data_IF_676772471950
#
_entry.id   IF_676772471950
#
_cell.length_a   1.000
_cell.length_b   1.000
_cell.length_c   1.000
_cell.angle_alpha   90.00
_cell.angle_beta   90.00
_cell.angle_gamma   90.00
#
_symmetry.space_group_name_H-M   'P 1'
#
loop_
_entity.id
_entity.type
_entity.pdbx_description
1 polymer ?
#
# COMPACT_ATOMS: atom_id res chain seq x y z
N UNK A 1 -47.28 60.99 10.48
CA UNK A 1 -46.34 60.26 11.56
C UNK A 1 -45.90 58.89 11.08
N UNK A 2 -45.40 58.78 10.77
CA UNK A 2 -44.20 57.13 10.18
C UNK A 2 -44.63 56.09 11.02
N UNK A 3 -45.01 54.68 10.75
CA UNK A 3 -45.22 53.68 11.30
C UNK A 3 -44.48 52.59 9.97
N UNK A 4 -43.30 52.66 10.19
CA UNK A 4 -42.15 51.79 9.44
C UNK A 4 -42.67 50.58 10.02
N UNK A 5 -42.96 49.20 9.07
CA UNK A 5 -43.42 48.12 9.54
C UNK A 5 -41.80 47.46 8.64
N UNK A 6 -41.25 47.04 9.74
CA UNK A 6 -39.77 46.57 9.90
C UNK A 6 -40.48 44.31 9.77
N UNK A 7 -40.29 44.29 8.22
CA UNK A 7 -40.58 43.02 7.93
C UNK A 7 -38.83 42.44 8.17
N UNK A 8 -38.94 41.73 9.18
CA UNK A 8 -37.52 41.45 9.57
C UNK A 8 -37.82 40.28 8.58
N UNK A 9 -36.66 40.44 7.38
CA UNK A 9 -36.31 38.21 6.28
C UNK A 9 -35.23 38.06 7.76
N UNK A 10 -35.92 36.88 8.64
CA UNK A 10 -35.11 35.90 8.79
C UNK A 10 -34.32 35.39 8.04
N UNK A 11 -33.22 35.17 7.68
CA UNK A 11 -32.36 34.31 6.58
C UNK A 11 -32.24 33.20 7.79
N UNK A 12 -32.93 32.11 6.81
CA UNK A 12 -32.02 30.85 7.52
C UNK A 12 -31.18 30.43 6.90
N UNK A 13 -29.78 30.86 7.27
CA UNK A 13 -28.53 30.18 7.01
C UNK A 13 -28.68 28.31 7.32
N UNK A 14 -28.85 28.03 6.40
CA UNK A 14 -28.58 26.47 6.55
C UNK A 14 -27.25 26.06 6.47
N UNK A 15 -26.78 25.89 7.91
CA UNK A 15 -25.35 25.37 7.89
C UNK A 15 -25.39 24.02 7.02
N UNK A 16 -24.48 24.12 6.11
CA UNK A 16 -23.88 22.86 5.55
C UNK A 16 -22.76 22.22 6.31
N UNK A 17 -23.75 21.37 7.36
CA UNK A 17 -22.52 20.83 7.73
C UNK A 17 -21.72 19.48 6.61
N UNK A 18 -20.86 20.11 6.55
CA UNK A 18 -19.60 19.26 5.33
C UNK A 18 -19.76 18.26 6.35
N UNK A 19 -20.30 17.16 6.15
CA UNK A 19 -20.00 15.99 5.93
C UNK A 19 -18.64 15.26 5.42
N UNK A 20 -17.88 15.37 6.49
CA UNK A 20 -16.46 15.04 6.12
C UNK A 20 -16.75 13.54 5.25
N UNK A 21 -15.94 13.43 4.16
CA UNK A 21 -16.28 12.07 3.61
C UNK A 21 -14.87 11.48 4.28
N UNK A 22 -15.53 10.85 5.52
CA UNK A 22 -14.33 10.00 6.23
C UNK A 22 -14.38 8.44 6.13
N UNK A 23 -14.04 8.71 4.59
CA UNK A 23 -13.47 7.32 3.65
C UNK A 23 -12.61 7.53 2.65
N UNK A 24 -11.43 8.59 2.60
CA UNK A 24 -10.62 8.92 2.00
C UNK A 24 -9.28 9.13 2.85
N UNK A 25 -8.55 8.22 2.64
CA UNK A 25 -7.05 8.37 3.58
C UNK A 25 -5.99 9.11 2.71
N UNK A 26 -6.26 10.58 3.49
CA UNK A 26 -5.57 11.30 1.89
C UNK A 26 -3.62 11.25 2.19
N UNK A 27 -3.32 10.95 1.30
CA UNK A 27 -1.90 11.09 1.69
C UNK A 27 -0.72 12.33 1.85
N UNK A 28 -2.03 13.37 1.62
CA UNK A 28 -0.84 14.38 2.35
C UNK A 28 -0.23 14.09 3.58
N UNK A 29 1.16 14.89 3.12
CA UNK A 29 1.93 14.57 4.50
C UNK A 29 1.55 15.45 5.52
N UNK A 30 1.20 15.24 6.88
CA UNK A 30 1.24 16.28 7.90
C UNK A 30 2.35 16.26 8.77
N UNK A 31 3.17 17.06 9.07
CA UNK A 31 4.10 17.48 9.97
C UNK A 31 3.67 19.06 10.68
N UNK A 32 4.61 18.48 11.99
CA UNK A 32 4.02 19.69 12.85
C UNK A 32 2.38 19.71 13.22
N UNK A 33 1.93 18.31 13.21
CA UNK A 33 0.71 18.62 13.67
C UNK A 33 -0.47 19.46 12.01
N UNK A 34 0.45 19.30 11.34
CA UNK A 34 -0.18 20.80 9.70
C UNK A 34 -0.42 19.09 8.80
N UNK A 35 -1.47 19.95 8.29
CA UNK A 35 -1.13 19.03 6.47
C UNK A 35 -0.11 20.41 5.67
N UNK A 36 0.82 19.64 4.93
CA UNK A 36 1.79 20.19 4.24
C UNK A 36 0.74 21.03 3.03
N UNK A 37 0.78 22.30 2.84
CA UNK A 37 0.10 23.07 1.82
C UNK A 37 0.98 23.11 0.48
N UNK A 38 2.19 22.62 0.43
CA UNK A 38 3.09 22.64 -1.33
C UNK A 38 2.17 21.44 -1.83
N UNK A 39 2.09 22.17 -3.35
CA UNK A 39 1.62 20.58 -3.93
C UNK A 39 2.72 19.75 -4.46
N UNK A 40 2.34 18.45 -4.57
CA UNK A 40 2.89 17.41 -4.58
C UNK A 40 3.89 17.29 -5.72
N UNK A 41 5.12 17.30 -6.15
CA UNK A 41 6.27 17.22 -6.78
C UNK A 41 6.15 15.86 -7.64
N UNK A 42 5.90 16.39 -8.99
CA UNK A 42 6.08 15.28 -9.80
C UNK A 42 7.06 13.85 -10.08
N UNK A 43 6.87 12.55 -10.37
CA UNK A 43 7.41 11.62 -10.34
C UNK A 43 8.31 11.04 -9.02
N UNK A 44 9.12 10.54 -8.78
CA UNK A 44 9.73 9.28 -7.87
C UNK A 44 10.98 10.10 -7.34
N UNK A 45 11.48 11.35 -7.39
CA UNK A 45 12.77 11.67 -7.27
C UNK A 45 13.93 10.59 -6.58
N UNK A 46 13.75 9.55 -7.38
CA UNK A 46 15.03 8.51 -7.24
C UNK A 46 14.60 7.76 -5.74
N UNK A 47 12.98 7.76 -5.22
CA UNK A 47 12.69 7.02 -4.67
C UNK A 47 11.84 5.92 -4.90
N UNK A 48 12.29 4.42 -4.42
CA UNK A 48 11.51 3.63 -5.19
C UNK A 48 10.95 2.67 -3.97
N UNK A 49 9.50 2.01 -4.34
CA UNK A 49 8.90 0.42 -3.97
C UNK A 49 9.62 -0.39 -4.57
N UNK A 50 10.12 -1.16 -3.80
CA UNK A 50 10.16 -2.75 -4.26
C UNK A 50 10.27 -3.56 -3.32
N UNK A 51 9.49 -4.73 -4.15
CA UNK A 51 9.31 -6.05 -3.85
C UNK A 51 10.48 -7.05 -3.76
N UNK A 52 10.73 -8.02 -2.47
CA UNK A 52 12.05 -8.63 -2.83
C UNK A 52 11.96 -10.31 -3.85
N UNK A 53 12.99 -10.07 -4.63
CA UNK A 53 13.18 -10.60 -6.03
C UNK A 53 12.14 -10.23 -6.65
N UNK A 54 11.90 -9.06 -7.12
CA UNK A 54 11.15 -8.58 -8.10
C UNK A 54 9.50 -9.47 -9.07
N UNK A 55 8.82 -10.16 -7.92
CA UNK A 55 7.92 -10.54 -8.66
C UNK A 55 6.86 -10.28 -9.59
N UNK A 56 6.75 -11.06 -10.96
CA UNK A 56 5.38 -10.46 -11.65
C UNK A 56 4.34 -10.33 -11.25
N UNK A 57 3.84 -10.67 -10.19
CA UNK A 57 2.29 -11.19 -9.61
C UNK A 57 2.65 -11.87 -8.22
N UNK A 58 1.57 -11.86 -7.51
CA UNK A 58 1.63 -12.55 -6.15
C UNK A 58 0.73 -13.88 -6.01
N UNK A 59 0.93 -14.91 -5.22
CA UNK A 59 0.69 -15.60 -4.79
C UNK A 59 -0.26 -15.68 -3.48
N UNK A 60 -1.65 -16.23 -3.83
CA UNK A 60 -2.66 -15.85 -2.56
C UNK A 60 -2.33 -16.35 -0.92
N UNK A 61 -2.14 -15.33 -0.15
CA UNK A 61 -1.68 -15.34 0.75
C UNK A 61 -0.08 -15.50 1.40
N UNK A 62 0.70 -15.23 0.66
CA UNK A 62 2.41 -15.44 0.86
C UNK A 62 2.58 -14.03 0.94
N UNK A 63 3.66 -13.98 1.77
CA UNK A 63 3.82 -12.94 2.54
C UNK A 63 5.31 -12.35 1.89
N UNK A 64 5.34 -11.36 1.56
CA UNK A 64 5.98 -10.61 0.43
C UNK A 64 7.13 -9.49 1.56
N UNK A 65 8.57 -9.59 0.97
CA UNK A 65 9.18 -8.18 1.94
C UNK A 65 9.08 -6.80 1.12
N UNK A 66 8.14 -5.56 1.20
CA UNK A 66 8.57 -4.56 0.71
C UNK A 66 9.97 -3.92 1.01
N UNK A 67 10.39 -2.75 0.16
CA UNK A 67 11.40 -2.02 0.73
C UNK A 67 10.73 -0.61 -0.05
N UNK A 68 11.02 0.60 0.99
CA UNK A 68 10.94 1.63 0.33
C UNK A 68 12.11 2.22 0.65
N UNK A 69 13.18 2.89 -0.41
CA UNK A 69 14.52 3.13 -0.56
C UNK A 69 14.94 4.51 -1.32
N UNK A 70 15.24 5.16 -0.75
CA UNK A 70 16.27 6.31 -1.65
C UNK A 70 16.85 6.08 -2.68
N UNK A 71 17.38 6.62 -3.45
CA UNK A 71 18.34 6.50 -4.17
C UNK A 71 19.83 6.41 -3.62
N UNK A 72 20.54 6.21 -3.71
CA UNK A 72 22.17 6.34 -3.31
C UNK A 72 23.07 6.62 -4.97
N UNK A 73 23.89 7.95 -4.76
CA UNK A 73 24.69 8.22 -5.81
C UNK A 73 26.30 8.68 -5.17
N UNK A 74 27.09 8.11 -5.32
CA UNK A 74 28.59 9.10 -4.70
C UNK A 74 28.13 10.62 -4.19
N UNK A 75 27.22 11.69 -4.72
CA UNK A 75 27.29 13.23 -4.71
C UNK A 75 26.06 13.12 -3.72
N UNK A 76 24.75 12.50 -3.88
CA UNK A 76 23.65 12.68 -3.20
C UNK A 76 23.16 11.26 -2.54
N UNK A 77 22.94 11.20 -1.30
CA UNK A 77 22.28 10.06 -0.70
C UNK A 77 21.08 10.50 0.02
N UNK A 78 20.04 10.17 -0.65
CA UNK A 78 18.33 10.75 -0.66
C UNK A 78 18.02 9.83 0.90
N UNK A 79 17.39 10.59 1.26
CA UNK A 79 16.52 10.91 2.94
C UNK A 79 14.95 11.06 2.92
N UNK A 80 14.44 10.47 3.40
CA UNK A 80 12.74 11.17 3.80
C UNK A 80 12.97 10.86 5.23
N UNK A 81 12.09 11.49 5.67
CA UNK A 81 11.36 11.63 7.14
C UNK A 81 10.13 11.16 7.29
N UNK A 82 9.31 11.26 6.62
CA UNK A 82 7.78 11.08 6.91
C UNK A 82 7.63 9.96 5.64
N UNK A 83 6.84 8.88 5.54
CA UNK A 83 6.14 7.82 4.68
C UNK A 83 4.84 7.55 4.87
N UNK A 84 4.24 7.41 3.82
CA UNK A 84 2.92 6.24 4.10
C UNK A 84 2.73 5.61 2.57
N UNK A 85 2.73 4.02 3.68
CA UNK A 85 2.73 2.80 2.42
C UNK A 85 1.16 2.49 2.85
N UNK A 86 0.81 2.24 1.46
CA UNK A 86 -1.14 2.03 1.28
C UNK A 86 -1.04 0.84 0.11
N UNK A 87 -2.50 0.30 0.28
CA UNK A 87 -2.35 -0.73 -0.54
C UNK A 87 -3.92 -0.38 -0.77
N UNK A 88 -4.34 -0.04 -2.73
CA UNK A 88 -5.14 0.15 -2.91
C UNK A 88 -5.57 -1.28 -3.92
N UNK A 89 -6.81 -1.60 -4.27
CA UNK A 89 -7.44 -2.28 -5.55
C UNK A 89 -7.06 -1.43 -6.48
N UNK A 90 -6.90 -2.08 -7.56
CA UNK A 90 -6.98 -1.80 -9.15
C UNK A 90 -7.84 -2.49 -9.89
N UNK A 91 -8.50 -1.87 -10.85
CA UNK A 91 -9.46 -2.52 -11.56
C UNK A 91 -9.43 -1.28 -12.95
N UNK A 92 -9.81 -2.48 -14.14
CA UNK A 92 -9.86 -1.72 -15.10
C UNK A 92 -8.36 -2.95 -16.15
N UNK A 93 -8.12 -2.39 -17.45
CA UNK A 93 -7.30 -3.08 -18.08
C UNK A 93 -5.66 -2.01 -18.01
N UNK A 94 -4.91 -2.67 -18.37
CA UNK A 94 -3.33 -2.00 -18.20
C UNK A 94 -3.52 -0.42 -18.57
N UNK A 95 -4.22 -0.28 -19.63
CA UNK A 95 -4.62 1.13 -20.27
C UNK A 95 -5.42 2.60 -19.41
N UNK A 96 -6.19 1.25 -18.50
CA UNK A 96 -7.42 2.26 -17.94
C UNK A 96 -7.48 1.59 -16.37
N UNK A 97 -6.04 1.21 -16.24
CA UNK A 97 -6.15 1.07 -14.99
C UNK A 97 -6.82 2.15 -13.53
N UNK A 98 -7.95 1.75 -12.58
CA UNK A 98 -8.16 2.79 -11.59
C UNK A 98 -8.08 1.89 -10.57
N UNK A 99 -7.58 2.64 -9.64
CA UNK A 99 -7.03 2.53 -7.70
C UNK A 99 -8.24 2.95 -6.98
N UNK A 100 -9.03 2.09 -6.47
CA UNK A 100 -9.86 2.76 -5.42
C UNK A 100 -9.73 2.21 -3.91
N UNK A 101 -10.21 2.51 -2.74
CA UNK A 101 -9.89 2.18 -1.53
C UNK A 101 -10.81 0.50 -1.08
N UNK A 102 -10.35 -0.31 -0.89
CA UNK A 102 -10.44 -1.49 -0.40
C UNK A 102 -10.44 -1.58 0.90
N UNK A 103 -10.67 -2.66 1.11
CA UNK A 103 -10.40 -3.45 2.96
C UNK A 103 -9.59 -4.41 2.49
N UNK A 104 -9.11 -4.90 3.78
CA UNK A 104 -7.81 -5.59 3.53
C UNK A 104 -8.24 -7.19 3.29
N UNK A 105 -9.05 -7.60 3.28
CA UNK A 105 -9.70 -8.92 2.23
C UNK A 105 -9.24 -8.65 0.88
N UNK A 106 -9.37 -7.69 0.23
CA UNK A 106 -9.00 -7.79 -1.00
C UNK A 106 -7.98 -7.05 -1.57
N UNK A 107 -7.24 -6.35 -0.73
CA UNK A 107 -5.73 -5.96 -0.86
C UNK A 107 -4.64 -5.98 -0.05
N UNK A 108 -4.87 -7.31 0.81
CA UNK A 108 -3.80 -7.72 1.61
C UNK A 108 -3.57 -7.15 3.07
N UNK A 109 -2.94 -7.69 3.42
CA UNK A 109 -1.85 -6.86 4.78
C UNK A 109 -1.26 -6.29 5.47
N UNK A 110 -0.52 -5.02 5.33
CA UNK A 110 0.58 -4.95 6.53
C UNK A 110 0.94 -5.67 7.27
N UNK A 111 2.12 -6.52 7.62
CA UNK A 111 3.11 -6.39 9.13
C UNK A 111 4.15 -6.03 8.86
N UNK A 112 4.31 -5.37 10.09
CA UNK A 112 5.45 -5.09 10.51
C UNK A 112 6.45 -5.01 10.92
N UNK A 113 7.85 -5.22 10.89
CA UNK A 113 8.99 -5.73 11.91
C UNK A 113 9.09 -5.36 13.09
N UNK A 114 9.58 -5.40 13.92
CA UNK A 114 9.93 -5.41 15.36
C UNK A 114 11.05 -4.11 15.17
N UNK A 115 11.26 -3.51 14.43
CA UNK A 115 12.05 -2.42 14.27
C UNK A 115 11.20 -1.27 14.57
N UNK A 116 11.88 0.21 15.36
CA UNK A 116 11.56 0.93 15.76
C UNK A 116 11.48 2.48 14.62
N UNK A 117 11.29 1.58 13.28
CA UNK A 117 11.61 2.88 12.33
C UNK A 117 10.01 3.12 11.75
N UNK A 118 8.88 2.03 11.86
CA UNK A 118 7.49 1.60 11.66
C UNK A 118 6.85 1.56 12.44
N UNK A 119 5.58 2.21 11.74
CA UNK A 119 4.36 2.08 12.89
C UNK A 119 3.13 1.91 12.26
N UNK A 120 1.93 1.41 12.35
CA UNK A 120 0.90 1.67 11.98
C UNK A 120 0.02 2.69 11.90
N UNK A 121 -0.51 3.62 11.10
CA UNK A 121 -1.42 4.81 11.02
C UNK A 121 -2.66 4.87 11.51
N UNK A 122 -2.96 5.42 13.00
CA UNK A 122 -4.30 5.41 13.33
C UNK A 122 -4.90 5.74 12.95
N UNK A 123 -5.39 6.54 11.99
CA UNK A 123 -6.36 7.68 11.50
C UNK A 123 -6.53 6.99 10.11
N UNK A 124 -5.76 5.65 9.46
CA UNK A 124 -6.33 5.27 8.49
C UNK A 124 -6.21 3.87 8.32
N UNK A 125 -7.08 2.29 8.02
CA UNK A 125 -6.62 1.09 8.39
C UNK A 125 -5.80 0.25 7.49
N UNK A 126 -4.93 -0.14 7.58
CA UNK A 126 -4.10 -0.99 6.43
C UNK A 126 -3.20 0.19 6.07
N UNK A 127 -2.59 1.15 6.82
CA UNK A 127 -1.81 2.08 6.26
C UNK A 127 -0.68 2.07 7.73
N UNK A 128 0.38 2.42 6.55
CA UNK A 128 2.18 2.28 7.25
C UNK A 128 2.91 3.52 7.03
N UNK A 129 3.66 4.19 8.31
CA UNK A 129 3.47 5.31 8.44
C UNK A 129 5.40 5.34 9.47
N UNK A 130 5.85 6.17 9.58
CA UNK A 130 6.77 6.27 10.23
C UNK A 130 6.61 6.38 11.76
N UNK A 131 7.50 5.87 12.75
CA UNK A 131 7.53 5.48 14.11
C UNK A 131 8.25 7.46 14.60
N UNK A 132 9.00 7.85 13.99
CA UNK A 132 9.99 9.05 14.40
C UNK A 132 10.14 9.66 13.15
N UNK A 133 10.69 11.05 13.48
CA UNK A 133 10.55 11.78 12.07
C UNK A 133 12.58 11.97 11.94
N UNK A 134 13.55 11.15 12.24
CA UNK A 134 14.58 10.90 11.78
C UNK A 134 14.65 10.70 10.48
N UNK A 135 15.87 10.99 10.28
CA UNK A 135 16.01 10.86 8.52
C UNK A 135 16.33 9.42 8.24
N UNK A 136 15.75 8.84 7.15
CA UNK A 136 15.28 7.19 6.67
C UNK A 136 16.01 7.11 5.43
N UNK A 137 16.80 6.61 4.84
CA UNK A 137 17.37 5.86 3.90
C UNK A 137 16.25 4.82 3.10
N UNK A 138 16.21 3.63 3.88
CA UNK A 138 15.55 3.04 3.62
C UNK A 138 14.56 2.26 4.68
N UNK A 139 13.54 1.83 4.84
CA UNK A 139 12.43 1.01 5.63
C UNK A 139 11.70 -0.20 5.08
N UNK A 140 11.34 -1.19 5.83
CA UNK A 140 11.32 -2.37 5.09
C UNK A 140 9.83 -2.77 5.99
N UNK A 141 8.69 -3.51 5.14
CA UNK A 141 7.40 -4.07 6.07
C UNK A 141 7.29 -5.38 5.32
N UNK A 142 5.98 -6.23 5.81
CA UNK A 142 5.69 -7.21 4.84
C UNK A 142 4.23 -7.04 4.82
N UNK A 143 3.98 -7.32 3.63
CA UNK A 143 3.00 -7.19 3.04
C UNK A 143 2.04 -8.90 2.41
N UNK A 144 1.37 -9.23 3.67
CA UNK A 144 0.28 -10.68 3.13
C UNK A 144 -0.62 -10.39 2.12
N UNK A 145 -0.33 -11.06 0.88
CA UNK A 145 -0.73 -11.31 -0.37
C UNK A 145 -2.49 -11.08 0.26
N UNK A 146 -3.12 -10.80 -0.58
CA UNK A 146 -5.13 -11.50 -0.58
C UNK A 146 -5.75 -12.86 -0.64
N UNK A 147 -6.30 -12.81 -0.35
CA UNK A 147 -6.82 -14.45 -1.13
C UNK A 147 -7.31 -13.98 -2.44
N UNK A 148 -7.70 -15.40 -3.45
CA UNK A 148 -7.57 -15.62 -4.62
C UNK A 148 -9.26 -15.56 -4.95
N UNK A 149 -9.02 -14.36 -6.32
CA UNK A 149 -9.96 -14.01 -6.92
C UNK A 149 -9.61 -12.04 -6.45
N UNK A 150 -8.79 -11.71 -5.94
CA UNK A 150 -8.76 -10.15 -5.15
C UNK A 150 -8.51 -9.95 -6.35
N UNK A 151 -7.62 -9.59 -7.51
CA UNK A 151 -6.94 -9.10 -8.75
C UNK A 151 -6.18 -8.39 -8.79
N UNK A 152 -5.67 -7.51 -9.02
CA UNK A 152 -4.83 -6.61 -9.15
C UNK A 152 -4.61 -5.65 -7.90
N UNK A 153 -3.50 -5.39 -7.08
CA UNK A 153 -3.39 -4.76 -6.33
C UNK A 153 -1.83 -3.83 -6.17
N UNK A 154 -2.35 -2.43 -6.26
CA UNK A 154 -1.23 -1.46 -6.34
C UNK A 154 -0.89 -1.01 -5.01
N UNK A 155 0.28 -1.07 -4.84
CA UNK A 155 0.71 -1.20 -3.55
C UNK A 155 2.13 0.21 -3.73
N UNK A 156 1.32 1.50 -2.76
CA UNK A 156 2.05 2.76 -3.40
C UNK A 156 2.64 3.92 -1.95
N UNK A 157 3.84 4.36 -2.71
CA UNK A 157 4.24 5.47 -1.43
C UNK A 157 4.41 6.68 -1.56
N UNK A 158 3.79 7.52 -0.48
CA UNK A 158 4.33 8.99 -0.21
C UNK A 158 5.42 8.87 0.55
N UNK A 159 6.42 9.70 -0.03
CA UNK A 159 7.74 9.96 0.77
C UNK A 159 7.72 12.07 0.88
N UNK A 160 8.30 12.35 2.13
CA UNK A 160 8.32 13.55 2.59
C UNK A 160 9.72 13.91 2.77
N UNK A 161 10.42 14.95 2.28
CA UNK A 161 11.96 15.19 2.43
C UNK A 161 12.12 16.42 3.70
N UNK A 162 11.00 17.21 3.35
CA UNK A 162 10.87 18.25 4.16
C UNK A 162 9.38 19.37 3.51
N UNK A 163 9.32 20.77 3.86
CA UNK A 163 8.11 21.26 4.04
C UNK A 163 8.06 21.62 2.63
N UNK A 164 9.01 21.89 1.70
CA UNK A 164 9.11 21.84 0.35
C UNK A 164 9.15 21.03 -1.18
N UNK A 165 9.45 19.64 -0.22
CA UNK A 165 9.09 18.73 -1.41
C UNK A 165 8.84 17.19 -0.67
N UNK A 166 7.46 16.56 -1.41
CA UNK A 166 7.18 15.67 -0.85
C UNK A 166 6.76 14.90 -2.31
N UNK A 167 6.49 13.74 -2.89
CA UNK A 167 6.17 12.90 -3.49
C UNK A 167 5.32 11.32 -3.50
N UNK A 168 4.57 11.88 -4.42
CA UNK A 168 3.69 9.91 -4.08
C UNK A 168 2.61 9.20 -5.36
N UNK A 169 2.42 8.37 -5.61
CA UNK A 169 1.52 7.66 -6.12
C UNK A 169 2.43 7.69 -7.88
N UNK A 170 3.62 8.45 -7.74
CA UNK A 170 4.28 8.11 -9.56
C UNK A 170 5.20 7.61 -9.48
N UNK A 171 5.65 6.85 -10.55
CA UNK A 171 6.54 6.38 -11.03
C UNK A 171 7.44 4.66 -10.40
N UNK A 172 8.32 5.11 -9.67
CA UNK A 172 9.06 3.79 -8.68
C UNK A 172 8.64 3.85 -7.71
N UNK A 173 7.36 5.07 -7.03
CA UNK A 173 6.54 4.69 -5.71
C UNK A 173 5.45 3.94 -5.94
N UNK A 174 4.98 3.31 -7.21
CA UNK A 174 4.15 2.64 -7.47
C UNK A 174 4.58 1.31 -8.00
N UNK A 175 4.06 0.15 -7.03
CA UNK A 175 4.30 -1.09 -7.67
C UNK A 175 2.69 -1.87 -7.68
N UNK A 176 2.21 -2.43 -9.26
CA UNK A 176 1.23 -3.24 -8.65
C UNK A 176 1.89 -4.57 -9.33
N UNK A 177 0.71 -5.32 -8.38
CA UNK A 177 0.96 -7.06 -8.33
C UNK A 177 -0.33 -7.32 -8.46
N UNK A 178 -0.47 -8.40 -9.72
CA UNK A 178 -1.77 -8.85 -9.94
C UNK A 178 -1.59 -10.36 -9.60
N UNK A 179 -2.94 -11.23 -9.24
CA UNK A 179 -2.71 -12.89 -8.75
C UNK A 179 -2.12 -14.07 -10.00
N UNK A 180 -1.19 -14.03 -9.36
CA UNK A 180 -0.74 -15.26 -10.78
C UNK A 180 -1.68 -16.69 -10.36
N UNK A 181 -2.26 -16.93 -11.54
CA UNK A 181 -3.02 -17.44 -12.14
C UNK A 181 -2.34 -19.51 -12.29
N UNK A 182 -2.16 -20.09 -11.23
CA UNK A 182 -1.32 -21.54 -11.07
C UNK A 182 -1.72 -22.02 -12.57
N UNK A 183 -0.25 -22.40 -13.75
CA UNK A 183 -0.42 -22.97 -14.94
C UNK A 183 -1.08 -24.11 -14.55
N UNK A 184 -1.97 -24.59 -15.76
CA UNK A 184 -2.96 -25.46 -15.89
C UNK A 184 -1.76 -26.95 -15.86
N UNK A 185 -0.64 -26.58 -16.62
CA UNK A 185 0.21 -27.42 -16.66
C UNK A 185 1.24 -28.34 -15.47
N UNK A 186 1.14 -27.66 -14.27
CA UNK A 186 1.91 -28.60 -13.25
C UNK A 186 0.93 -29.27 -12.26
N UNK A 187 0.34 -29.90 -13.08
CA UNK A 187 -0.32 -31.30 -11.94
C UNK A 187 1.02 -31.32 -11.71
N UNK A 188 1.30 -30.92 -10.41
CA UNK A 188 2.73 -32.24 -9.52
C UNK A 188 1.73 -33.23 -9.37
N UNK A 189 2.37 -33.96 -10.09
CA UNK A 189 1.78 -35.68 -10.11
C UNK A 189 1.87 -35.93 -8.85
N UNK A 190 0.55 -36.81 -8.74
CA UNK A 190 0.17 -37.18 -7.48
C UNK A 190 1.52 -38.20 -6.96
N UNK A 191 2.50 -37.78 -5.83
CA UNK A 191 3.38 -38.98 -5.62
C UNK A 191 2.41 -40.06 -5.15
N UNK A 192 1.77 -41.22 -5.71
CA UNK A 192 1.22 -42.13 -5.77
C UNK A 192 3.02 -43.30 -5.51
N UNK A 193 2.92 -42.70 -3.92
CA UNK A 193 3.83 -43.85 -3.62
C UNK A 193 3.44 -45.05 -3.02
N UNK A 194 2.97 -45.64 -4.07
CA UNK A 194 2.20 -47.20 -3.79
C UNK A 194 4.05 -48.09 -3.42
N UNK A 195 3.93 -47.88 -2.33
CA UNK A 195 4.71 -49.41 -1.46
C UNK A 195 3.98 -50.60 -1.94
N UNK A 196 4.39 -51.51 -2.99
CA UNK A 196 4.40 -52.55 -3.37
C UNK A 196 5.29 -53.33 -2.93
N UNK A 197 5.37 -53.48 -1.88
CA UNK A 197 6.30 -54.56 -0.98
C UNK A 197 6.50 -56.27 -1.41
N UNK A 198 7.35 -56.46 -2.20
CA UNK A 198 7.22 -57.80 -3.15
C UNK A 198 8.21 -58.88 -2.02
N UNK A 199 7.54 -59.16 -1.20
CA UNK A 199 7.93 -60.64 -0.89
C UNK A 199 8.64 -61.73 -1.03
N UNK A 200 9.69 -62.18 -1.84
CA UNK A 200 10.10 -63.34 -2.04
C UNK A 200 10.34 -64.49 -0.80
N UNK A 201 9.52 -65.22 -1.28
CA UNK A 201 9.93 -66.66 0.10
C UNK A 201 10.27 -67.64 -0.43
N UNK A 202 11.64 -67.63 -0.62
CA UNK A 202 12.25 -69.00 -0.61
C UNK A 202 12.12 -70.02 0.69
N UNK A 203 11.53 -71.26 -0.13
CA UNK A 203 11.16 -72.24 1.08
C UNK A 203 12.90 -73.25 0.41
N UNK A 204 13.70 -73.50 1.28
CA UNK A 204 14.46 -73.70 1.14
C UNK A 204 13.89 -75.64 1.74
N UNK A 205 14.19 -76.22 1.31
CA UNK A 205 13.85 -77.98 1.34
C UNK A 205 15.04 -78.25 2.47
#
# INVERSE_FOLDING_TARGET
MVVSRGVGLLLVALALASVDPGWACSKVPVFNGRAVTKEKKAGDNGYRLAVRNEPSGYEPGKIYNLFLVGSRTHVKLQQFTHFMLTAQATSGTAKNARTFIAGPKRVGRFQLFSDSLTRFYDHCVNTVTQADDFPKTEIQVMWVAPASGSGCVSLSAMVFEGEDSWYSDDGALTKVLCEIKPDPGTVQGECCACDEAKYSVSLVV
#
